data_IF_980035763400
#
_entry.id   IF_980035763400
#
_cell.length_a   1.000
_cell.length_b   1.000
_cell.length_c   1.000
_cell.angle_alpha   90.00
_cell.angle_beta   90.00
_cell.angle_gamma   90.00
#
_symmetry.space_group_name_H-M   'P 1'
#
loop_
_entity.id
_entity.type
_entity.pdbx_description
1 polymer ?
#
# COMPACT_ATOMS: atom_id res chain seq x y z
N UNK A 1 12.90 10.13 17.82
CA UNK A 1 11.14 10.39 18.52
C UNK A 1 11.06 9.42 19.64
N UNK A 2 10.62 9.97 20.65
CA UNK A 2 10.14 9.27 21.85
C UNK A 2 8.56 8.85 21.24
N UNK A 3 8.86 7.81 21.74
CA UNK A 3 7.18 6.73 21.71
C UNK A 3 6.29 6.86 22.55
N UNK A 4 5.40 7.95 22.40
CA UNK A 4 4.57 8.61 23.35
C UNK A 4 2.86 7.45 22.68
N UNK A 5 2.92 7.18 22.08
CA UNK A 5 1.52 6.60 21.36
C UNK A 5 1.37 5.14 22.25
N UNK A 6 0.18 4.45 22.61
CA UNK A 6 0.21 2.97 22.98
C UNK A 6 -1.03 2.59 21.73
N UNK A 7 -0.92 1.18 22.13
CA UNK A 7 -1.58 0.39 20.78
C UNK A 7 -2.12 -0.82 22.12
N UNK A 8 -3.30 -0.58 22.40
CA UNK A 8 -4.20 -1.74 23.63
C UNK A 8 -4.34 -3.12 22.22
N UNK A 9 -3.64 -3.90 23.15
CA UNK A 9 -4.21 -5.42 22.19
C UNK A 9 -4.48 -6.63 23.38
N UNK A 10 -5.96 -7.56 22.79
CA UNK A 10 -6.16 -8.46 23.55
C UNK A 10 -5.87 -9.53 22.80
N UNK A 11 -5.39 -10.81 23.61
CA UNK A 11 -4.93 -12.29 22.62
C UNK A 11 -5.22 -13.14 24.08
N UNK A 12 -5.08 -14.28 23.45
CA UNK A 12 -5.59 -15.59 24.11
C UNK A 12 -4.48 -16.38 24.97
N UNK A 13 -4.48 -16.94 25.68
CA UNK A 13 -3.63 -17.56 26.57
C UNK A 13 -2.15 -18.27 25.47
N UNK A 14 -3.14 -19.00 24.74
CA UNK A 14 -2.09 -19.92 23.63
C UNK A 14 -0.90 -19.13 22.71
N UNK A 15 -1.47 -17.66 21.82
CA UNK A 15 -1.14 -16.80 21.80
C UNK A 15 -0.02 -15.91 22.55
N UNK A 16 -0.12 -15.73 23.45
CA UNK A 16 -0.02 -14.62 24.42
C UNK A 16 1.63 -15.74 24.66
N UNK A 17 1.49 -17.33 25.01
CA UNK A 17 2.63 -17.97 25.24
C UNK A 17 3.79 -18.58 24.02
N UNK A 18 2.98 -18.41 22.51
CA UNK A 18 3.88 -19.13 21.60
C UNK A 18 4.77 -17.50 21.31
N UNK A 19 3.86 -16.39 21.23
CA UNK A 19 4.85 -15.19 21.05
C UNK A 19 6.38 -14.91 21.95
N UNK A 20 5.66 -14.48 23.32
CA UNK A 20 6.75 -14.85 24.09
C UNK A 20 8.00 -16.56 24.29
N UNK A 21 7.73 -16.79 23.93
CA UNK A 21 8.36 -18.06 23.69
C UNK A 21 9.48 -17.76 22.16
N UNK A 22 9.14 -17.49 21.49
CA UNK A 22 9.69 -16.77 20.49
C UNK A 22 10.90 -15.72 20.66
N UNK A 23 9.89 -14.85 21.66
CA UNK A 23 10.65 -13.70 22.24
C UNK A 23 11.83 -13.84 22.85
N UNK A 24 11.39 -14.72 23.66
CA UNK A 24 12.79 -15.15 24.45
C UNK A 24 14.11 -15.97 23.70
N UNK A 25 13.67 -16.61 22.91
CA UNK A 25 14.55 -17.07 22.23
C UNK A 25 15.61 -16.00 21.66
N UNK A 26 14.81 -15.30 20.96
CA UNK A 26 15.35 -13.74 20.06
C UNK A 26 15.66 -12.93 20.94
N UNK A 27 15.90 -12.86 22.33
CA UNK A 27 16.16 -12.17 22.93
C UNK A 27 16.26 -10.55 23.06
N UNK A 28 14.54 -10.53 22.27
CA UNK A 28 13.94 -9.00 22.37
C UNK A 28 12.62 -9.45 23.39
N UNK A 29 11.97 -8.23 23.84
CA UNK A 29 11.15 -7.66 24.36
C UNK A 29 9.40 -8.39 23.21
N UNK A 30 8.33 -8.66 24.25
CA UNK A 30 7.59 -8.63 23.43
C UNK A 30 7.14 -7.70 22.64
N UNK A 31 6.88 -6.81 23.32
CA UNK A 31 6.51 -5.16 22.91
C UNK A 31 6.76 -4.65 21.69
N UNK A 32 8.42 -4.78 21.43
CA UNK A 32 9.01 -4.08 20.51
C UNK A 32 8.73 -5.34 19.31
N UNK A 33 9.02 -7.13 19.97
CA UNK A 33 8.78 -7.74 18.37
C UNK A 33 6.93 -7.13 17.93
N UNK A 34 6.52 -6.81 18.58
CA UNK A 34 4.93 -7.08 18.20
C UNK A 34 4.86 -5.41 17.71
N UNK A 35 5.44 -4.40 17.81
CA UNK A 35 5.36 -3.12 17.36
C UNK A 35 6.29 -3.29 15.79
N UNK A 36 7.43 -4.25 15.61
CA UNK A 36 8.51 -4.18 14.47
C UNK A 36 7.19 -5.38 13.73
N UNK A 37 6.95 -6.09 13.99
CA UNK A 37 6.13 -7.21 13.12
C UNK A 37 5.09 -6.54 12.57
N UNK A 38 4.46 -5.79 13.33
CA UNK A 38 3.47 -4.85 12.77
C UNK A 38 3.60 -3.58 11.87
N UNK A 39 4.51 -3.09 12.20
CA UNK A 39 4.61 -1.95 11.21
C UNK A 39 5.51 -2.46 9.87
N UNK A 40 6.25 -3.79 10.05
CA UNK A 40 6.93 -4.24 8.31
C UNK A 40 5.99 -4.62 7.43
N UNK A 41 4.82 -5.61 8.94
CA UNK A 41 3.47 -5.85 7.80
C UNK A 41 2.68 -4.49 7.05
N UNK A 42 2.78 -3.87 8.02
CA UNK A 42 1.90 -2.72 7.11
C UNK A 42 2.42 -2.15 6.19
N UNK A 43 3.97 -1.80 6.14
CA UNK A 43 4.58 -1.21 5.39
C UNK A 43 4.53 -2.17 3.86
N UNK A 44 4.74 -3.61 3.89
CA UNK A 44 4.75 -4.54 2.71
C UNK A 44 3.08 -4.47 2.49
N UNK A 45 2.13 -4.29 3.18
CA UNK A 45 0.72 -3.87 2.72
C UNK A 45 0.62 -2.50 1.95
N UNK A 46 1.21 -1.74 2.08
CA UNK A 46 0.98 -0.43 1.81
C UNK A 46 1.99 -0.15 0.50
N UNK A 47 2.91 -1.07 0.44
CA UNK A 47 3.67 -1.39 -1.26
C UNK A 47 2.88 -2.25 -2.20
N UNK A 48 2.31 -3.06 -1.38
CA UNK A 48 1.36 -4.24 -2.33
C UNK A 48 0.04 -2.64 -3.07
N UNK A 49 -0.58 -2.08 -2.14
CA UNK A 49 -1.38 -0.96 -2.33
C UNK A 49 -0.88 -0.20 -3.27
N UNK A 50 -0.07 0.25 -3.44
CA UNK A 50 0.55 1.26 -4.17
C UNK A 50 1.38 0.89 -5.24
N UNK A 51 1.65 -0.69 -5.53
CA UNK A 51 1.93 -1.26 -6.53
C UNK A 51 1.07 -1.69 -7.52
N UNK A 52 1.33 -1.24 -8.90
CA UNK A 52 0.81 -1.67 -10.20
C UNK A 52 1.03 -2.86 -10.70
N UNK A 53 0.52 -4.25 -10.27
CA UNK A 53 0.88 -5.34 -10.61
C UNK A 53 0.56 -5.76 -12.04
N UNK A 54 1.71 -6.15 -13.01
CA UNK A 54 1.11 -5.93 -14.36
C UNK A 54 1.69 -7.52 -14.68
N UNK A 55 0.86 -8.56 -15.62
CA UNK A 55 1.04 -9.57 -15.70
C UNK A 55 2.29 -9.28 -17.09
N UNK A 56 3.11 -10.32 -17.41
CA UNK A 56 3.86 -10.05 -18.83
C UNK A 56 3.23 -9.45 -19.91
N UNK A 57 2.08 -9.84 -20.23
CA UNK A 57 1.17 -10.03 -21.90
C UNK A 57 0.84 -8.36 -21.25
N UNK A 58 0.10 -7.84 -20.20
CA UNK A 58 -0.15 -6.19 -19.63
C UNK A 58 1.16 -5.29 -19.79
N UNK A 59 2.12 -5.54 -19.31
CA UNK A 59 3.54 -5.15 -18.97
C UNK A 59 3.79 -4.41 -20.62
N UNK A 60 3.84 -5.60 -21.62
CA UNK A 60 4.23 -5.17 -23.42
C UNK A 60 3.39 -4.24 -23.73
N UNK A 61 1.96 -4.40 -23.56
CA UNK A 61 0.53 -3.52 -23.68
C UNK A 61 1.16 -2.23 -23.23
N UNK A 62 1.49 -2.16 -21.82
CA UNK A 62 1.68 -0.94 -21.44
C UNK A 62 2.74 -0.21 -22.22
N UNK A 63 4.34 -0.55 -21.79
CA UNK A 63 5.28 -0.34 -22.94
C UNK A 63 4.95 0.40 -24.21
N UNK A 64 4.01 -0.68 -24.52
CA UNK A 64 3.81 -0.10 -26.58
C UNK A 64 2.96 0.98 -26.68
N UNK A 65 2.09 1.25 -25.59
CA UNK A 65 1.22 2.52 -25.47
C UNK A 65 1.99 3.68 -24.91
N UNK A 66 3.33 3.48 -24.04
CA UNK A 66 3.86 4.81 -23.72
C UNK A 66 4.59 4.67 -24.90
N UNK A 67 5.23 4.02 -25.69
CA UNK A 67 6.14 3.87 -27.07
C UNK A 67 5.22 4.64 -28.14
N UNK A 68 4.53 4.23 -27.98
CA UNK A 68 3.32 4.67 -29.17
C UNK A 68 1.92 5.49 -28.60
N UNK A 69 1.99 6.40 -27.73
CA UNK A 69 1.04 6.89 -27.18
C UNK A 69 -0.70 7.08 -28.54
N UNK A 70 -1.77 6.72 -27.72
CA UNK A 70 -2.98 6.88 -28.76
C UNK A 70 -3.45 8.61 -28.84
N UNK A 71 -3.70 8.76 -30.06
CA UNK A 71 -4.70 9.92 -29.64
C UNK A 71 -6.07 9.27 -28.77
N UNK A 72 -6.33 10.66 -28.40
CA UNK A 72 -7.68 10.57 -27.44
C UNK A 72 -9.07 10.42 -28.52
N UNK A 73 -9.65 9.87 -27.86
CA UNK A 73 -10.78 9.32 -29.14
C UNK A 73 -11.88 10.30 -28.55
N UNK A 74 -12.76 10.44 -29.32
CA UNK A 74 -13.83 11.54 -29.49
C UNK A 74 -14.86 11.94 -28.02
N UNK A 75 -15.03 10.60 -27.31
CA UNK A 75 -15.86 10.71 -26.12
C UNK A 75 -14.61 11.27 -24.92
N UNK A 76 -13.50 11.10 -25.46
CA UNK A 76 -12.41 12.16 -24.13
C UNK A 76 -11.97 13.41 -24.49
N UNK A 77 -12.14 13.45 -25.93
CA UNK A 77 -11.95 14.98 -26.25
C UNK A 77 -13.18 15.67 -25.95
N UNK A 78 -14.31 14.74 -26.42
CA UNK A 78 -15.77 15.74 -25.49
C UNK A 78 -16.21 15.80 -24.00
N UNK A 79 -15.50 15.04 -23.02
CA UNK A 79 -15.47 15.40 -21.89
C UNK A 79 -14.56 16.20 -21.64
N UNK A 80 -12.95 16.17 -22.40
CA UNK A 80 -12.08 17.52 -21.72
C UNK A 80 -12.64 18.89 -22.07
N UNK A 81 -13.39 18.68 -23.27
CA UNK A 81 -13.91 20.37 -24.15
C UNK A 81 -15.24 20.57 -22.81
N UNK A 82 -15.41 19.51 -22.28
CA UNK A 82 -16.63 20.14 -21.37
C UNK A 82 -16.09 20.53 -19.58
N UNK A 83 -15.36 20.01 -19.10
CA UNK A 83 -14.11 20.13 -18.34
C UNK A 83 -13.35 21.46 -18.54
N UNK A 84 -13.27 22.35 -19.61
CA UNK A 84 -12.77 23.33 -19.71
C UNK A 84 -13.68 24.56 -19.70
N UNK A 85 -15.01 24.20 -20.24
CA UNK A 85 -16.08 24.95 -19.98
C UNK A 85 -16.01 25.27 -18.80
N UNK A 86 -16.30 24.27 -17.30
CA UNK A 86 -17.03 24.93 -15.97
C UNK A 86 -15.67 25.41 -15.43
N UNK A 87 -14.52 25.06 -15.78
CA UNK A 87 -13.25 25.74 -15.11
C UNK A 87 -13.21 27.86 -15.76
N UNK A 88 -13.33 27.53 -16.28
CA UNK A 88 -13.82 28.98 -17.26
C UNK A 88 -14.62 30.03 -16.82
N UNK A 89 -15.66 29.38 -16.24
CA UNK A 89 -16.59 29.98 -16.11
C UNK A 89 -17.24 30.31 -14.37
N UNK A 90 -15.99 30.16 -13.61
CA UNK A 90 -15.43 29.93 -11.88
C UNK A 90 -14.90 30.85 -11.96
#
# INVERSE_FOLDING_TARGET
MLATERIHVRTTADTKAMIEKVCQRLGVSVSSFIIQTAYEKALALESELEAVQLNEQQWQQALAMLENPPKANDELNQLFSRGYQVVSHS
#
